data_IF_754648528528
#
_entry.id   IF_754648528528
#
_cell.length_a   1.000
_cell.length_b   1.000
_cell.length_c   1.000
_cell.angle_alpha   90.00
_cell.angle_beta   90.00
_cell.angle_gamma   90.00
#
_symmetry.space_group_name_H-M   'P 1'
#
loop_
_entity.id
_entity.type
_entity.pdbx_description
1 polymer ?
#
# COMPACT_ATOMS: atom_id res chain seq x y z
N UNK A 1 -21.63 -9.26 13.00
CA UNK A 1 -21.01 -7.96 11.70
C UNK A 1 -22.30 -7.60 10.86
N UNK A 2 -21.99 -6.94 10.34
CA UNK A 2 -23.11 -6.09 9.34
C UNK A 2 -22.13 -7.05 7.66
N UNK A 3 -22.94 -7.70 7.53
CA UNK A 3 -23.12 -8.59 6.27
C UNK A 3 -23.36 -7.82 4.92
N UNK A 4 -23.63 -7.04 5.09
CA UNK A 4 -24.53 -6.22 4.19
C UNK A 4 -23.50 -5.43 3.47
N UNK A 5 -23.77 -5.90 1.89
CA UNK A 5 -22.76 -5.04 1.00
C UNK A 5 -23.21 -3.62 0.66
N UNK A 6 -21.85 -2.81 1.22
CA UNK A 6 -22.04 -1.34 0.69
C UNK A 6 -21.17 -0.60 0.07
N UNK A 7 -21.21 0.67 -0.93
CA UNK A 7 -19.96 0.71 -1.80
C UNK A 7 -18.99 1.08 -0.85
N UNK A 8 -17.85 1.23 -1.70
CA UNK A 8 -16.92 1.45 -1.27
C UNK A 8 -16.44 2.86 -1.10
N UNK A 9 -15.29 3.04 0.00
CA UNK A 9 -14.87 4.50 0.23
C UNK A 9 -13.53 4.47 0.59
N UNK A 10 -13.50 5.82 0.22
CA UNK A 10 -11.97 6.37 0.33
C UNK A 10 -11.61 6.20 1.48
N UNK A 11 -10.31 5.10 1.60
CA UNK A 11 -9.09 5.17 2.65
C UNK A 11 -8.33 5.99 2.82
N UNK A 12 -7.01 6.64 1.97
CA UNK A 12 -6.46 7.45 1.12
C UNK A 12 -5.44 7.49 2.52
N UNK A 13 -5.24 8.70 2.89
CA UNK A 13 -4.39 9.24 3.57
C UNK A 13 -4.23 8.50 5.00
N UNK A 14 -3.18 8.43 5.90
CA UNK A 14 -3.21 8.18 7.41
C UNK A 14 -3.68 6.46 7.40
N UNK A 15 -2.58 5.83 6.34
CA UNK A 15 -2.85 4.45 5.48
C UNK A 15 -1.80 3.72 4.96
N UNK A 16 -2.14 2.42 5.26
CA UNK A 16 -1.25 1.61 4.44
C UNK A 16 -1.80 0.24 3.90
N UNK A 17 -0.97 0.21 2.68
CA UNK A 17 -1.78 -1.06 2.00
C UNK A 17 -1.01 -1.29 1.17
N UNK A 18 -1.29 -2.93 0.57
CA UNK A 18 -0.53 -3.55 -0.85
C UNK A 18 -2.01 -3.55 -1.99
N UNK A 19 -1.30 -3.63 -2.86
CA UNK A 19 -2.30 -3.92 -4.20
C UNK A 19 -1.87 -4.86 -4.62
N UNK A 20 -2.48 -5.86 -5.27
CA UNK A 20 -1.78 -7.40 -5.40
C UNK A 20 -3.02 -7.64 -6.81
N UNK A 21 -2.27 -7.61 -8.08
CA UNK A 21 -2.49 -8.04 -9.17
C UNK A 21 -2.93 -8.98 -9.77
N UNK A 22 -4.59 -9.20 -9.11
CA UNK A 22 -5.35 -10.73 -9.34
C UNK A 22 -6.67 -9.89 -8.69
N UNK A 23 -8.07 -10.25 -9.16
CA UNK A 23 -9.63 -10.55 -8.66
C UNK A 23 -9.37 -11.38 -7.58
N UNK A 24 -9.03 -12.40 -7.45
CA UNK A 24 -9.06 -13.18 -6.48
C UNK A 24 -8.88 -13.36 -4.88
N UNK A 25 -9.47 -12.32 -4.05
CA UNK A 25 -9.69 -11.94 -3.11
C UNK A 25 -9.59 -12.67 -1.51
N UNK A 26 -9.78 -13.75 -1.95
CA UNK A 26 -9.48 -15.03 -0.89
C UNK A 26 -8.32 -15.57 -1.02
N UNK A 27 -7.67 -15.62 -2.40
CA UNK A 27 -6.12 -16.18 -2.51
C UNK A 27 -5.30 -14.89 -1.67
N UNK A 28 -5.57 -14.10 -2.00
CA UNK A 28 -4.97 -12.38 -1.36
C UNK A 28 -4.94 -12.94 -0.03
N UNK A 29 -6.49 -13.07 0.75
CA UNK A 29 -6.20 -13.54 2.05
C UNK A 29 -5.17 -14.94 2.47
N UNK A 30 -5.20 -15.79 2.09
CA UNK A 30 -4.62 -16.53 1.99
C UNK A 30 -3.51 -16.54 2.19
N UNK A 31 -2.57 -16.03 1.23
CA UNK A 31 -1.22 -15.63 0.91
C UNK A 31 -0.91 -14.03 1.82
N UNK A 32 -1.75 -13.85 2.72
CA UNK A 32 -1.15 -12.96 3.76
C UNK A 32 -1.30 -13.69 5.36
N UNK A 33 -1.73 -15.16 4.99
CA UNK A 33 -2.19 -16.05 5.70
C UNK A 33 -2.81 -15.63 6.98
N UNK A 34 -4.04 -15.11 6.97
CA UNK A 34 -4.78 -14.16 7.50
C UNK A 34 -5.95 -15.34 8.26
N UNK A 35 -5.62 -15.06 9.27
CA UNK A 35 -6.62 -15.76 10.58
C UNK A 35 -8.26 -15.24 10.94
N UNK A 36 -8.93 -16.23 11.01
CA UNK A 36 -10.30 -15.88 11.79
C UNK A 36 -10.95 -14.83 10.62
N UNK A 37 -10.69 -15.09 9.31
CA UNK A 37 -11.56 -14.44 7.92
C UNK A 37 -12.69 -14.84 7.97
N UNK A 38 -13.49 -13.39 7.87
CA UNK A 38 -15.01 -13.48 7.85
C UNK A 38 -15.32 -12.80 6.67
N UNK A 39 -16.09 -12.63 5.85
CA UNK A 39 -16.62 -11.55 4.81
C UNK A 39 -17.26 -10.39 5.81
N UNK A 40 -16.91 -9.64 5.03
CA UNK A 40 -17.36 -7.78 5.93
C UNK A 40 -17.84 -6.58 4.59
N UNK A 41 -18.36 -5.80 5.32
CA UNK A 41 -18.81 -4.39 4.32
C UNK A 41 -17.75 -3.76 4.27
N UNK A 42 -17.39 -2.68 3.49
CA UNK A 42 -16.27 -2.00 3.49
C UNK A 42 -15.88 -0.85 4.87
N UNK A 43 -17.18 -0.54 5.07
CA UNK A 43 -17.30 0.40 6.32
C UNK A 43 -16.98 -0.43 6.98
N UNK A 44 -17.44 -1.91 7.41
CA UNK A 44 -16.36 -2.52 8.87
C UNK A 44 -15.46 -2.81 8.28
N UNK A 45 -14.99 -3.35 7.24
CA UNK A 45 -13.84 -3.57 7.33
C UNK A 45 -12.65 -2.81 7.41
N UNK A 46 -12.80 -1.66 6.77
CA UNK A 46 -11.82 -0.13 6.99
C UNK A 46 -11.93 0.37 8.63
N UNK A 47 -12.93 0.04 9.39
CA UNK A 47 -12.87 0.53 11.12
C UNK A 47 -12.09 -0.34 11.22
N UNK A 48 -11.85 -1.97 11.21
CA UNK A 48 -11.30 -2.40 12.12
C UNK A 48 -9.84 -2.48 11.41
N UNK A 49 -10.04 -2.28 10.04
CA UNK A 49 -8.03 -1.67 9.75
C UNK A 49 -7.48 -0.62 10.14
N UNK A 50 -8.31 0.14 10.56
CA UNK A 50 -8.04 1.13 11.45
C UNK A 50 -7.71 0.54 13.42
N UNK A 51 -8.05 0.21 13.61
CA UNK A 51 -8.50 -0.47 14.91
C UNK A 51 -6.86 -1.51 15.28
N UNK A 52 -6.14 -1.58 14.51
CA UNK A 52 -4.49 -2.49 14.91
C UNK A 52 -4.99 -3.99 14.76
N UNK A 53 -5.76 -4.35 14.80
CA UNK A 53 -6.60 -5.68 15.47
C UNK A 53 -6.76 -6.65 14.20
N UNK A 54 -6.67 -6.21 12.98
CA UNK A 54 -7.14 -6.71 11.71
C UNK A 54 -6.57 -5.63 10.53
N UNK A 55 -6.82 -6.49 9.16
CA UNK A 55 -6.60 -6.32 8.08
C UNK A 55 -7.73 -6.13 7.25
N UNK A 56 -7.66 -5.40 6.19
CA UNK A 56 -9.48 -5.61 5.34
C UNK A 56 -8.74 -5.71 3.69
N UNK A 57 -9.36 -6.93 3.24
CA UNK A 57 -8.87 -6.98 1.86
C UNK A 57 -10.33 -6.81 0.97
N UNK A 58 -9.59 -6.04 0.05
CA UNK A 58 -11.39 -5.39 -0.49
C UNK A 58 -12.29 -6.40 -1.51
N UNK A 59 -12.79 -6.22 -2.33
CA UNK A 59 -13.12 -6.81 -3.48
C UNK A 59 -12.39 -6.28 -4.33
N UNK A 60 -12.19 -7.14 -5.86
CA UNK A 60 -11.62 -6.84 -6.39
C UNK A 60 -11.99 -5.52 -7.05
N UNK A 61 -10.94 -4.44 -7.87
CA UNK A 61 -10.83 -2.94 -8.01
C UNK A 61 -9.98 -2.95 -9.59
N UNK A 62 -11.02 -3.47 -10.65
CA UNK A 62 -10.26 -3.80 -11.65
C UNK A 62 -9.81 -5.06 -11.83
N UNK A 63 -8.22 -4.48 -12.25
CA UNK A 63 -7.21 -6.39 -12.06
C UNK A 63 -6.56 -6.12 -10.75
N UNK A 64 -7.32 -5.13 -9.71
CA UNK A 64 -6.39 -6.02 -8.28
C UNK A 64 -7.35 -5.59 -7.25
N UNK A 65 -6.39 -6.59 -5.98
CA UNK A 65 -7.13 -6.10 -4.44
C UNK A 65 -6.28 -5.80 -4.03
N UNK A 66 -6.94 -5.02 -3.07
CA UNK A 66 -6.14 -4.26 -1.89
C UNK A 66 -6.17 -4.93 -0.81
N UNK A 67 -5.49 -4.75 0.50
CA UNK A 67 -4.72 -5.12 1.43
C UNK A 67 -4.76 -4.01 1.64
N UNK A 68 -5.74 -3.78 2.97
CA UNK A 68 -5.75 -2.30 4.19
C UNK A 68 -5.47 -2.78 5.70
N UNK A 69 -4.17 -2.13 6.52
CA UNK A 69 -4.23 -1.92 7.83
C UNK A 69 -2.96 -1.83 8.43
N UNK A 70 -2.90 -1.04 9.33
CA UNK A 70 -1.65 -0.72 10.28
C UNK A 70 -0.86 -2.21 10.63
N UNK A 71 -1.76 -2.93 11.32
CA UNK A 71 -1.26 -4.23 11.42
C UNK A 71 -0.25 -4.80 10.64
N UNK A 72 -0.26 -4.31 9.33
CA UNK A 72 0.84 -4.52 7.80
C UNK A 72 2.27 -4.52 8.28
N UNK A 73 2.97 -5.11 7.79
CA UNK A 73 4.89 -4.86 7.72
C UNK A 73 4.97 -3.43 6.83
N UNK A 74 5.80 -2.80 7.26
CA UNK A 74 6.04 -1.58 7.12
C UNK A 74 7.45 -1.34 6.52
N UNK A 75 8.17 0.39 6.08
CA UNK A 75 9.44 0.02 5.84
C UNK A 75 10.66 0.78 6.69
N UNK A 76 9.80 0.61 7.92
CA UNK A 76 10.57 1.74 9.16
C UNK A 76 11.32 -0.04 9.76
N UNK A 77 10.99 -1.54 9.46
CA UNK A 77 11.33 -2.82 9.84
C UNK A 77 12.54 -3.14 8.75
N UNK A 78 13.69 -3.50 9.31
CA UNK A 78 14.89 -4.36 8.50
C UNK A 78 13.81 -5.56 7.27
N UNK A 79 14.66 -4.79 6.19
CA UNK A 79 13.93 -5.40 5.02
C UNK A 79 14.31 -7.10 4.66
N UNK A 80 15.50 -7.05 4.82
CA UNK A 80 16.29 -8.51 4.45
C UNK A 80 15.39 -9.64 5.53
N UNK A 81 14.75 -9.51 6.01
CA UNK A 81 13.80 -10.39 7.28
C UNK A 81 12.52 -10.95 6.45
N UNK A 82 12.61 -12.79 6.51
CA UNK A 82 11.12 -12.61 6.13
C UNK A 82 9.86 -12.05 7.09
N UNK A 83 9.14 -11.88 5.90
CA UNK A 83 7.56 -10.78 6.51
C UNK A 83 8.06 -9.60 6.79
N UNK A 84 9.25 -9.24 6.05
CA UNK A 84 9.32 -7.36 5.37
C UNK A 84 8.33 -7.15 4.52
N UNK A 85 8.26 -5.98 4.21
CA UNK A 85 7.66 -5.52 3.17
C UNK A 85 8.30 -6.13 1.31
N UNK A 86 9.29 -6.01 1.54
CA UNK A 86 10.37 -5.98 0.54
C UNK A 86 10.16 -7.52 0.30
N UNK A 87 10.38 -8.63 1.24
CA UNK A 87 10.05 -10.21 1.02
C UNK A 87 8.39 -10.38 0.67
N UNK A 88 7.66 -9.67 1.37
CA UNK A 88 6.06 -10.25 0.98
C UNK A 88 5.87 -9.82 -0.25
N UNK A 89 6.79 -8.59 -1.32
CA UNK A 89 5.97 -8.03 -1.80
C UNK A 89 6.80 -9.19 -3.59
N UNK A 90 8.06 -9.49 -2.90
CA UNK A 90 8.42 -10.82 -3.91
C UNK A 90 7.38 -11.90 -3.69
N UNK A 91 7.28 -12.66 -2.71
CA UNK A 91 6.14 -13.57 -2.80
C UNK A 91 5.00 -13.53 -3.33
N UNK A 92 4.43 -12.17 -2.97
CA UNK A 92 3.17 -11.79 -3.93
C UNK A 92 3.31 -12.06 -5.56
N UNK A 93 4.14 -11.05 -5.92
CA UNK A 93 4.17 -10.82 -7.19
C UNK A 93 5.14 -11.86 -7.61
N UNK A 94 4.96 -12.95 -7.44
CA UNK A 94 6.08 -14.68 -7.56
C UNK A 94 5.11 -15.17 -8.18
N UNK A 95 3.82 -14.98 -7.07
CA UNK A 95 2.60 -15.31 -6.98
C UNK A 95 0.95 -14.95 -8.03
N UNK A 96 1.07 -13.63 -8.18
CA UNK A 96 0.21 -13.27 -8.38
C UNK A 96 0.75 -12.29 -10.02
N UNK A 97 2.12 -12.29 -9.79
CA UNK A 97 2.92 -11.64 -11.40
C UNK A 97 2.80 -10.00 -10.84
N UNK A 98 2.46 -8.98 -9.95
CA UNK A 98 2.60 -8.10 -9.56
C UNK A 98 1.75 -7.88 -8.56
N UNK A 99 2.92 -6.98 -7.35
CA UNK A 99 2.41 -5.98 -6.02
C UNK A 99 3.29 -5.06 -6.31
N UNK A 100 1.90 -4.42 -5.06
CA UNK A 100 2.90 -2.84 -4.71
C UNK A 100 1.83 -2.56 -3.58
N UNK A 101 3.04 -2.10 -2.79
CA UNK A 101 3.10 -1.67 -1.57
C UNK A 101 2.86 0.05 -1.14
N UNK A 102 2.09 0.54 -0.05
CA UNK A 102 2.36 2.16 -0.02
C UNK A 102 1.95 2.42 1.37
N UNK A 103 2.36 3.84 1.90
CA UNK A 103 2.19 4.00 3.23
C UNK A 103 2.01 5.56 3.12
N UNK A 104 1.26 5.99 3.66
CA UNK A 104 1.41 7.68 4.33
C UNK A 104 1.13 7.82 5.74
N UNK A 105 1.84 8.54 6.50
CA UNK A 105 1.47 9.14 8.07
C UNK A 105 2.32 10.72 8.42
N UNK A 106 1.61 11.95 7.73
CA UNK A 106 1.62 13.13 7.89
C UNK A 106 2.15 13.47 9.26
N UNK A 107 2.09 12.92 10.45
CA UNK A 107 2.57 13.37 11.92
C UNK A 107 4.08 13.40 11.93
N UNK A 108 4.45 11.70 11.47
CA UNK A 108 6.08 11.47 11.58
C UNK A 108 6.53 11.98 9.91
N UNK A 109 5.90 12.28 8.94
CA UNK A 109 6.23 12.94 7.75
C UNK A 109 6.08 11.46 6.89
N UNK A 110 5.93 10.27 6.79
CA UNK A 110 6.24 8.79 6.35
C UNK A 110 5.60 8.76 5.47
N UNK A 111 6.39 8.63 3.86
CA UNK A 111 6.13 8.17 2.71
C UNK A 111 6.51 7.47 2.15
N UNK A 112 5.85 6.56 1.73
CA UNK A 112 6.21 5.16 1.17
C UNK A 112 5.72 4.60 0.15
N UNK A 113 6.17 3.64 -1.14
CA UNK A 113 5.74 2.60 -1.85
C UNK A 113 6.59 1.90 -2.82
N UNK A 114 6.22 1.05 -2.96
CA UNK A 114 7.39 -0.17 -3.27
C UNK A 114 6.13 -0.92 -4.44
N UNK A 115 7.33 -1.77 -5.21
CA UNK A 115 6.57 -2.30 -6.44
C UNK A 115 7.49 -3.58 -6.91
N UNK A 116 6.96 -4.81 -7.22
CA UNK A 116 7.84 -5.74 -7.06
C UNK A 116 6.61 -6.81 -8.55
N UNK A 117 7.56 -7.30 -9.54
CA UNK A 117 7.13 -8.29 -10.49
C UNK A 117 8.07 -9.36 -11.19
N UNK A 118 7.21 -10.82 -10.55
CA UNK A 118 7.17 -11.90 -11.20
C UNK A 118 8.89 -12.07 -9.87
N UNK A 119 8.58 -11.63 -8.58
CA UNK A 119 9.43 -12.19 -7.77
C UNK A 119 10.88 -11.00 -7.54
N UNK A 120 10.59 -10.37 -8.47
CA UNK A 120 11.42 -9.04 -7.88
C UNK A 120 10.93 -7.68 -7.81
N UNK A 121 12.16 -7.31 -6.53
CA UNK A 121 11.60 -5.82 -6.41
C UNK A 121 12.15 -5.09 -7.85
N UNK A 122 11.20 -4.41 -7.78
CA UNK A 122 11.38 -2.67 -9.07
C UNK A 122 12.05 -1.87 -8.55
N UNK A 123 11.11 -1.27 -7.77
CA UNK A 123 11.04 0.23 -7.26
C UNK A 123 11.17 0.21 -5.52
N UNK A 124 11.64 0.99 -5.41
CA UNK A 124 11.26 0.69 -3.21
C UNK A 124 11.73 2.32 -2.97
N UNK A 125 10.86 3.06 -2.27
CA UNK A 125 11.17 4.30 -1.81
C UNK A 125 10.39 4.43 -0.55
N UNK A 126 10.89 4.70 0.61
CA UNK A 126 10.41 5.25 1.72
C UNK A 126 11.19 6.44 2.41
N UNK A 127 10.10 7.44 3.03
CA UNK A 127 11.12 9.03 3.95
C UNK A 127 10.32 9.03 5.04
N UNK A 128 11.03 9.18 6.19
CA UNK A 128 10.34 9.76 7.03
C UNK A 128 11.09 11.46 7.20
N UNK A 129 10.18 12.32 7.19
CA UNK A 129 10.47 13.52 7.39
C UNK A 129 10.83 14.27 8.55
N UNK A 130 10.13 13.80 9.46
CA UNK A 130 10.57 13.49 11.21
C UNK A 130 12.06 13.47 11.80
N UNK A 131 12.61 12.41 11.10
CA UNK A 131 14.47 12.09 11.10
C UNK A 131 14.58 12.35 10.41
N UNK A 132 14.54 13.30 8.76
CA UNK A 132 15.20 13.29 7.78
C UNK A 132 15.86 12.17 7.54
N UNK A 133 15.19 10.95 7.28
CA UNK A 133 15.75 9.57 6.75
C UNK A 133 15.02 8.87 5.58
N UNK A 134 15.97 8.24 4.95
CA UNK A 134 15.36 7.53 3.81
C UNK A 134 15.59 6.62 4.26
N UNK A 135 14.46 5.19 4.40
CA UNK A 135 14.46 4.02 4.78
C UNK A 135 14.85 3.33 3.88
N UNK A 136 14.41 3.50 2.63
CA UNK A 136 14.80 2.23 1.60
C UNK A 136 14.77 3.26 0.17
N UNK A 137 15.86 3.09 -0.77
CA UNK A 137 15.68 4.01 -2.09
C UNK A 137 16.41 2.67 -2.92
N UNK A 138 15.37 2.10 -3.39
CA UNK A 138 16.20 0.47 -4.47
C UNK A 138 15.50 0.83 -5.77
N UNK A 139 16.45 0.34 -6.97
CA UNK A 139 15.88 0.52 -8.30
C UNK A 139 15.78 2.05 -8.59
N UNK A 140 15.56 2.24 -9.92
CA UNK A 140 15.49 3.33 -11.07
C UNK A 140 14.49 3.97 -11.05
N UNK A 141 14.19 5.48 -11.12
CA UNK A 141 13.29 6.30 -10.92
C UNK A 141 12.10 5.56 -12.63
N UNK A 142 11.24 5.63 -11.94
CA UNK A 142 10.13 4.95 -12.84
C UNK A 142 9.61 6.46 -13.66
N UNK A 143 9.48 5.96 -15.54
CA UNK A 143 8.45 7.18 -15.97
C UNK A 143 7.42 7.33 -15.36
N UNK A 144 6.34 6.62 -14.86
CA UNK A 144 5.54 7.93 -13.82
C UNK A 144 5.89 8.72 -12.42
N UNK A 145 6.88 8.08 -11.59
CA UNK A 145 7.37 9.07 -11.30
C UNK A 145 8.43 10.33 -11.65
N UNK A 146 8.78 10.11 -12.69
CA UNK A 146 9.57 11.25 -13.24
C UNK A 146 8.28 12.47 -14.16
N UNK A 147 7.07 11.60 -14.34
CA UNK A 147 5.75 12.35 -15.26
C UNK A 147 5.54 13.12 -13.92
N UNK A 148 5.33 12.77 -12.61
CA UNK A 148 4.83 12.88 -11.32
C UNK A 148 5.91 14.19 -10.79
N UNK A 149 6.94 14.57 -11.62
CA UNK A 149 8.02 15.33 -11.35
C UNK A 149 8.78 15.21 -9.50
N UNK A 150 8.72 13.81 -9.31
CA UNK A 150 9.28 13.29 -7.53
C UNK A 150 10.90 13.26 -8.03
N UNK A 151 10.98 13.91 -7.06
CA UNK A 151 12.18 13.97 -6.42
C UNK A 151 12.92 13.26 -5.26
N UNK A 152 13.63 12.30 -5.44
CA UNK A 152 14.53 11.58 -3.88
C UNK A 152 15.35 11.19 -4.04
N UNK A 153 16.52 13.06 -4.14
CA UNK A 153 17.29 13.01 -2.91
C UNK A 153 17.36 14.85 -3.25
N UNK A 154 18.15 15.33 -2.95
CA UNK A 154 18.00 17.07 -2.76
C UNK A 154 18.67 17.35 -3.84
N UNK A 155 18.38 18.12 -4.48
CA UNK A 155 19.09 18.76 -6.29
C UNK A 155 20.58 19.18 -5.50
N UNK A 156 21.25 19.01 -6.56
CA UNK A 156 22.76 19.83 -6.38
C UNK A 156 22.80 21.10 -6.21
N UNK A 157 21.97 21.27 -7.16
CA UNK A 157 21.97 23.01 -7.18
C UNK A 157 19.88 23.26 -7.05
N UNK A 158 19.66 24.67 -5.92
CA UNK A 158 18.85 24.92 -5.27
C UNK A 158 17.90 25.62 -6.81
N UNK A 159 18.79 25.77 -8.42
CA UNK A 159 17.60 25.79 -9.68
C UNK A 159 16.98 24.49 -9.67
N UNK A 160 17.33 23.96 -9.56
CA UNK A 160 16.90 22.19 -9.97
C UNK A 160 15.61 21.72 -9.32
N UNK A 161 15.55 22.47 -7.93
CA UNK A 161 14.31 22.29 -7.43
C UNK A 161 13.43 23.18 -8.51
N UNK A 162 12.75 22.35 -9.28
CA UNK A 162 11.07 23.26 -9.64
C UNK A 162 10.26 23.50 -8.95
N UNK A 163 9.58 23.78 -9.73
CA UNK A 163 8.32 24.98 -8.79
C UNK A 163 7.39 24.07 -7.62
N UNK A 164 7.72 22.90 -7.85
CA UNK A 164 6.99 21.87 -6.62
C UNK A 164 8.29 20.40 -6.23
N UNK A 165 9.44 21.32 -6.54
CA UNK A 165 10.80 20.80 -5.83
C UNK A 165 10.97 20.22 -4.43
N UNK A 166 10.47 19.42 -3.27
CA UNK A 166 10.86 18.73 -2.84
C UNK A 166 10.69 17.36 -2.48
N UNK A 167 11.46 16.83 -1.55
CA UNK A 167 11.14 15.34 -0.86
C UNK A 167 9.56 14.83 -1.37
N UNK A 168 9.17 13.70 -1.27
CA UNK A 168 7.75 13.33 -1.43
C UNK A 168 7.04 13.36 -0.55
N UNK A 169 5.57 14.14 -0.54
CA UNK A 169 5.13 13.72 0.45
C UNK A 169 3.56 13.21 0.16
N UNK A 170 2.83 13.37 1.04
CA UNK A 170 1.60 11.78 1.29
C UNK A 170 0.63 12.59 -0.27
N UNK A 171 0.88 13.36 -1.10
CA UNK A 171 -0.42 13.03 -2.00
C UNK A 171 0.64 12.65 -2.82
N UNK A 172 2.12 12.55 -3.34
CA UNK A 172 2.61 11.72 -4.28
C UNK A 172 2.49 10.26 -4.07
N UNK A 173 2.52 9.62 -2.76
CA UNK A 173 2.04 8.47 -2.88
C UNK A 173 1.01 7.58 -3.37
N UNK A 174 -0.07 8.65 -3.18
CA UNK A 174 -1.51 8.60 -4.03
C UNK A 174 -1.59 8.71 -5.57
N UNK A 175 -0.95 9.61 -5.88
CA UNK A 175 -0.64 9.55 -7.17
C UNK A 175 0.39 8.41 -7.83
N UNK A 176 1.50 7.84 -7.03
CA UNK A 176 1.98 6.36 -7.32
C UNK A 176 0.76 5.31 -7.16
N UNK A 177 0.11 5.26 -6.66
CA UNK A 177 -0.88 4.49 -6.39
C UNK A 177 -1.87 4.41 -7.77
N UNK A 178 -2.35 5.89 -8.16
CA UNK A 178 -3.33 5.53 -8.95
C UNK A 178 -2.28 5.59 -10.30
N UNK A 179 -1.22 6.14 -10.50
CA UNK A 179 -0.16 6.13 -11.80
C UNK A 179 -0.11 4.41 -12.02
N UNK A 180 0.05 3.82 -10.77
CA UNK A 180 1.17 2.38 -11.26
C UNK A 180 -0.54 1.15 -10.69
N UNK A 181 -1.46 1.40 -9.98
CA UNK A 181 -2.57 0.38 -9.54
C UNK A 181 -3.74 1.11 -9.40
N UNK A 182 -4.58 1.40 -8.42
CA UNK A 182 -5.45 2.03 -7.57
C UNK A 182 -5.30 3.28 -6.86
N UNK A 183 -6.09 4.35 -7.11
CA UNK A 183 -5.59 5.19 -6.45
C UNK A 183 -6.75 5.11 -5.23
N UNK A 184 -6.38 4.74 -3.86
CA UNK A 184 -6.91 4.51 -3.12
C UNK A 184 -8.09 5.90 -2.31
N UNK A 185 -7.90 6.28 -3.17
CA UNK A 185 -9.55 7.44 -3.37
C UNK A 185 -10.53 7.01 -4.09
N UNK A 186 -10.22 6.25 -4.69
CA UNK A 186 -11.37 5.20 -5.50
C UNK A 186 -12.04 6.15 -6.46
N UNK A 187 -12.40 5.00 -7.88
CA UNK A 187 -13.93 5.82 -8.40
C UNK A 187 -14.85 5.84 -7.72
N UNK A 188 -15.79 6.59 -8.29
CA UNK A 188 -16.88 6.91 -7.30
C UNK A 188 -18.26 5.65 -7.89
N UNK A 189 -17.82 4.87 -8.68
CA UNK A 189 -18.66 3.95 -10.07
C UNK A 189 -18.40 2.38 -9.46
N UNK A 190 -17.75 2.04 -8.54
CA UNK A 190 -17.35 0.88 -7.72
C UNK A 190 -18.39 0.09 -7.35
N UNK A 191 -19.12 -0.29 -7.80
CA UNK A 191 -20.54 -1.42 -7.16
C UNK A 191 -20.34 -2.11 -5.72
N UNK A 192 -21.38 -2.02 -5.00
CA UNK A 192 -21.66 -2.11 -3.81
C UNK A 192 -21.20 -3.67 -3.70
N UNK A 193 -19.66 -4.29 -2.81
CA UNK A 193 -19.63 -5.55 -2.76
C UNK A 193 -19.00 -6.15 -1.51
N UNK A 194 -18.65 -7.31 -1.44
CA UNK A 194 -17.74 -7.23 0.41
C UNK A 194 -16.92 -7.86 -0.09
N UNK A 195 -16.12 -7.77 0.87
CA UNK A 195 -14.46 -8.11 1.18
C UNK A 195 -13.90 -9.25 2.28
N UNK A 196 -13.25 -9.23 2.53
CA UNK A 196 -12.75 -9.99 3.75
C UNK A 196 -11.48 -9.45 4.99
N UNK A 197 -12.15 -9.56 5.88
CA UNK A 197 -11.19 -8.92 7.39
C UNK A 197 -11.20 -10.43 8.27
N UNK A 198 -9.66 -10.35 8.52
CA UNK A 198 -8.69 -11.03 9.26
C UNK A 198 -7.18 -10.54 9.68
N UNK A 199 -6.85 -11.67 11.17
CA UNK A 199 -6.00 -11.12 12.03
C UNK A 199 -4.58 -11.58 11.06
N UNK A 200 -3.73 -10.95 11.24
CA UNK A 200 -2.31 -11.50 11.03
C UNK A 200 -1.74 -12.73 11.99
N UNK A 201 -0.56 -13.59 11.67
CA UNK A 201 -0.17 -14.63 12.24
C UNK A 201 0.25 -13.73 13.50
N UNK A 202 0.28 -14.66 14.75
CA UNK A 202 1.31 -13.85 15.79
C UNK A 202 0.72 -12.45 16.31
N UNK A 203 -0.68 -11.61 15.69
CA UNK A 203 -0.73 -10.83 16.59
C UNK A 203 -2.48 -10.80 17.39
N UNK A 204 -2.46 -11.56 17.97
CA UNK A 204 -3.96 -11.74 18.86
C UNK A 204 -4.51 -9.97 19.03
N UNK A 205 -5.79 -10.20 18.84
CA UNK A 205 -7.12 -9.16 18.85
C UNK A 205 -7.11 -8.50 19.95
#
# INVERSE_FOLDING_TARGET
MDDTPDRPMPFGYKSQWYAVRTTDARAVADAFGLQELAPCSWESGLRRAHELSSVFVTPPLGEWTLVVGWSLPDLSSPQEEAGSVTSLLRELSRTFGEAHYYATHRVVEYHAWAKAAGGELVRAYGYVGESDEVLLDVGERTPEERTLGLMFAEPAEPSDRGEGGGRPAEEDVLAAAGAWSVNPMLPPDVPASMGWTGGLPGRRA
#
